data_IF_279539958005
#
_entry.id   IF_279539958005
#
_cell.length_a   1.000
_cell.length_b   1.000
_cell.length_c   1.000
_cell.angle_alpha   90.00
_cell.angle_beta   90.00
_cell.angle_gamma   90.00
#
_symmetry.space_group_name_H-M   'P 1'
#
loop_
_entity.id
_entity.type
_entity.pdbx_description
1 polymer ?
#
# COMPACT_ATOMS: atom_id res chain seq x y z
N UNK A 1 -21.41 11.03 15.13
CA UNK A 1 -21.05 10.02 14.16
C UNK A 1 -19.75 9.05 15.31
N UNK A 2 -19.62 7.75 15.59
CA UNK A 2 -18.43 7.27 16.10
C UNK A 2 -17.95 6.58 15.07
N UNK A 3 -16.78 6.64 15.46
CA UNK A 3 -15.22 6.01 14.16
C UNK A 3 -14.82 5.05 15.29
N UNK A 4 -14.36 4.15 14.27
CA UNK A 4 -13.61 2.39 14.70
C UNK A 4 -12.56 3.16 14.04
N UNK A 5 -11.48 2.17 14.99
CA UNK A 5 -9.88 2.05 14.42
C UNK A 5 -9.63 0.72 14.30
N UNK A 6 -8.80 0.05 13.13
CA UNK A 6 -8.27 -1.03 13.43
C UNK A 6 -6.77 -0.97 13.10
N UNK A 7 -6.17 -1.73 13.75
CA UNK A 7 -4.08 -1.33 13.58
C UNK A 7 -3.36 -3.26 13.59
N UNK A 8 -3.52 -2.99 12.10
CA UNK A 8 -2.48 -4.42 12.23
C UNK A 8 -0.96 -4.14 12.53
N UNK A 9 -0.19 -4.79 14.09
CA UNK A 9 0.37 -4.68 14.25
C UNK A 9 2.03 -5.45 13.46
N UNK A 10 2.59 -5.10 13.44
CA UNK A 10 4.42 -5.31 12.59
C UNK A 10 4.14 -6.68 13.10
N UNK A 11 4.41 -7.78 11.67
CA UNK A 11 4.28 -9.11 11.75
C UNK A 11 3.23 -9.05 11.16
N UNK A 12 1.90 -8.81 11.67
CA UNK A 12 1.00 -9.51 11.39
C UNK A 12 -0.41 -8.37 10.37
N UNK A 13 -1.28 -9.34 9.62
CA UNK A 13 -2.15 -8.90 8.54
C UNK A 13 -3.73 -8.84 9.63
N UNK A 14 -4.42 -8.60 9.16
CA UNK A 14 -5.88 -8.12 9.63
C UNK A 14 -6.53 -8.42 8.70
N UNK A 15 -7.83 -8.34 8.63
CA UNK A 15 -9.14 -8.51 7.49
C UNK A 15 -10.13 -7.97 8.42
N UNK A 16 -11.17 -6.65 7.69
CA UNK A 16 -11.55 -6.22 8.47
C UNK A 16 -13.15 -5.92 7.49
N UNK A 17 -14.40 -6.26 7.73
CA UNK A 17 -15.27 -5.84 7.56
C UNK A 17 -16.01 -4.61 7.76
N UNK A 18 -16.31 -3.72 6.70
CA UNK A 18 -17.27 -2.91 7.20
C UNK A 18 -18.23 -2.87 6.99
N UNK A 19 -18.63 -1.54 7.35
CA UNK A 19 -20.34 -1.74 7.62
C UNK A 19 -21.47 -2.12 6.85
N UNK A 20 -20.89 -1.38 5.34
CA UNK A 20 -21.38 -1.95 3.68
C UNK A 20 -21.36 -3.46 3.19
N UNK A 21 -20.40 -3.98 4.00
CA UNK A 21 -20.05 -5.34 3.09
C UNK A 21 -18.70 -5.14 2.94
N UNK A 22 -17.83 -4.14 2.63
CA UNK A 22 -16.96 -4.19 1.63
C UNK A 22 -15.76 -4.77 2.77
N UNK A 23 -14.75 -5.60 2.10
CA UNK A 23 -13.68 -6.09 2.67
C UNK A 23 -12.34 -5.57 2.68
N UNK A 24 -11.75 -5.32 3.48
CA UNK A 24 -10.43 -4.70 3.67
C UNK A 24 -8.84 -5.46 4.46
N UNK A 25 -8.25 -5.91 3.71
CA UNK A 25 -7.01 -6.59 3.94
C UNK A 25 -6.11 -5.82 4.46
N UNK A 26 -5.73 -5.37 5.56
CA UNK A 26 -4.91 -4.36 5.87
C UNK A 26 -3.04 -5.55 6.44
N UNK A 27 -2.03 -5.03 5.72
CA UNK A 27 -0.68 -4.93 5.71
C UNK A 27 0.03 -4.65 7.18
N UNK A 28 1.36 -5.16 7.57
CA UNK A 28 1.52 -4.96 9.18
C UNK A 28 1.69 -3.35 8.93
N UNK A 29 1.75 -2.99 10.61
CA UNK A 29 1.86 -1.57 10.56
C UNK A 29 0.94 -0.47 10.10
N UNK A 30 -0.90 -1.12 9.21
CA UNK A 30 -1.26 -0.54 9.30
C UNK A 30 -2.58 -0.20 10.08
N UNK A 31 -2.86 1.30 9.90
CA UNK A 31 -3.88 1.67 10.51
C UNK A 31 -5.30 2.32 9.95
N UNK A 32 -6.32 1.61 9.89
CA UNK A 32 -7.59 2.24 9.62
C UNK A 32 -8.55 2.94 10.55
N UNK A 33 -9.28 4.05 9.62
CA UNK A 33 -10.06 4.35 10.55
C UNK A 33 -11.16 4.56 9.80
N UNK A 34 -12.51 3.69 10.10
CA UNK A 34 -14.32 4.48 9.31
C UNK A 34 -15.04 4.54 10.71
N UNK A 35 -15.83 5.17 10.11
CA UNK A 35 -17.86 5.17 10.85
C UNK A 35 -17.95 4.01 11.31
N UNK A 36 -18.91 4.04 11.88
CA UNK A 36 -19.57 2.46 12.36
C UNK A 36 -21.03 2.45 11.78
N UNK A 37 -21.19 3.68 10.64
CA UNK A 37 -21.88 3.39 9.63
C UNK A 37 -22.08 4.09 8.90
N UNK A 38 -22.07 4.07 7.56
CA UNK A 38 -22.18 5.00 6.57
C UNK A 38 -23.78 5.82 6.54
N UNK A 39 -23.83 6.85 6.87
CA UNK A 39 -25.44 7.63 7.06
C UNK A 39 -25.03 8.67 5.65
N UNK A 40 -24.12 9.31 5.12
CA UNK A 40 -23.47 10.32 4.48
C UNK A 40 -23.86 10.01 2.86
N UNK A 41 -23.89 11.07 2.05
CA UNK A 41 -24.10 10.29 0.70
C UNK A 41 -22.79 10.10 0.44
N UNK A 42 -21.46 9.77 1.04
CA UNK A 42 -20.42 8.77 0.69
C UNK A 42 -19.77 8.23 1.83
N UNK A 43 -19.16 7.21 1.97
CA UNK A 43 -18.79 5.91 2.60
C UNK A 43 -16.86 6.12 2.64
N UNK A 44 -16.60 7.03 3.55
CA UNK A 44 -14.95 7.53 3.65
C UNK A 44 -14.25 6.31 4.83
N UNK A 45 -13.06 6.50 4.80
CA UNK A 45 -12.64 6.10 5.52
C UNK A 45 -11.05 6.56 5.12
N UNK A 46 -10.33 6.60 6.16
CA UNK A 46 -8.82 6.76 6.33
C UNK A 46 -8.14 5.38 6.77
N UNK A 47 -6.89 5.44 6.04
CA UNK A 47 -5.85 4.67 6.00
C UNK A 47 -4.34 5.34 5.72
N UNK A 48 -3.62 4.69 6.91
CA UNK A 48 -2.32 4.83 7.04
C UNK A 48 -1.67 3.77 7.37
N UNK A 49 -0.45 3.05 6.19
CA UNK A 49 -0.09 2.07 5.60
C UNK A 49 -0.97 1.38 4.35
N UNK A 50 -0.90 0.21 4.43
CA UNK A 50 -1.15 -0.62 3.17
C UNK A 50 -2.22 -1.60 3.42
N UNK A 51 -3.19 -1.14 2.27
CA UNK A 51 -4.64 -2.23 2.10
C UNK A 51 -5.23 -2.38 1.06
N UNK A 52 -5.60 -4.07 1.15
CA UNK A 52 -6.07 -3.98 -0.23
C UNK A 52 -7.96 -4.09 -0.25
N UNK A 53 -8.24 -3.38 -0.84
CA UNK A 53 -9.95 -3.38 -0.62
C UNK A 53 -10.67 -3.77 -1.82
N UNK A 54 -11.37 -4.53 -1.41
CA UNK A 54 -12.95 -5.17 -2.13
C UNK A 54 -14.16 -4.01 -1.66
N UNK A 55 -14.60 -3.65 -2.57
CA UNK A 55 -15.22 -2.32 -2.24
C UNK A 55 -16.78 -3.14 -2.86
N UNK A 56 -17.79 -3.05 -2.11
CA UNK A 56 -19.26 -3.14 -2.20
C UNK A 56 -19.90 -2.15 -3.17
N UNK A 57 -20.28 -2.93 -4.48
CA UNK A 57 -20.96 -1.87 -5.30
C UNK A 57 -21.93 -0.97 -4.98
N UNK A 58 -22.42 -0.04 -4.71
CA UNK A 58 -22.77 1.53 -4.50
C UNK A 58 -22.57 2.52 -5.50
N UNK A 59 -23.43 2.48 -6.49
CA UNK A 59 -23.42 3.79 -7.63
C UNK A 59 -23.72 5.41 -6.67
N UNK A 60 -24.81 5.69 -5.79
CA UNK A 60 -25.12 6.44 -5.06
C UNK A 60 -24.61 6.81 -4.23
N UNK A 61 -24.16 6.38 -3.57
CA UNK A 61 -22.55 6.46 -2.46
C UNK A 61 -20.97 5.90 -2.95
N UNK A 62 -20.55 7.14 -3.63
CA UNK A 62 -19.27 6.67 -3.24
C UNK A 62 -18.45 6.30 -2.04
N UNK A 63 -17.64 5.45 -2.50
CA UNK A 63 -16.45 4.99 -1.54
C UNK A 63 -15.15 5.75 -1.58
N UNK A 64 -14.97 6.30 -0.45
CA UNK A 64 -13.77 7.34 -0.76
C UNK A 64 -12.48 6.95 0.46
N UNK A 65 -11.42 6.79 -0.19
CA UNK A 65 -10.31 6.07 0.96
C UNK A 65 -9.26 7.27 0.67
N UNK A 66 -9.24 8.24 1.98
CA UNK A 66 -8.56 9.09 2.33
C UNK A 66 -6.78 8.38 2.90
N UNK A 67 -5.66 9.13 2.11
CA UNK A 67 -4.53 9.44 3.15
C UNK A 67 -3.70 10.51 3.50
N UNK A 68 -2.69 10.64 3.87
CA UNK A 68 -2.31 11.74 4.01
C UNK A 68 -2.22 12.63 2.67
N UNK A 69 -1.94 12.16 1.70
CA UNK A 69 -1.65 12.68 0.49
C UNK A 69 -1.98 12.26 -0.68
N UNK A 70 -3.15 11.54 -0.46
CA UNK A 70 -4.13 11.40 -1.32
C UNK A 70 -5.52 10.85 -1.29
N UNK A 71 -6.21 11.22 -2.22
CA UNK A 71 -7.94 11.14 -1.83
C UNK A 71 -8.48 10.04 -3.34
N UNK A 72 -9.07 8.80 -2.85
CA UNK A 72 -9.14 7.44 -3.65
C UNK A 72 -10.89 7.35 -3.60
N UNK A 73 -11.52 7.80 -5.24
CA UNK A 73 -12.97 7.30 -5.18
C UNK A 73 -13.33 6.52 -6.17
N UNK A 74 -14.12 5.84 -5.58
CA UNK A 74 -14.77 4.17 -6.42
C UNK A 74 -16.03 4.22 -5.85
N UNK A 75 -16.89 3.34 -6.84
CA UNK A 75 -18.12 3.13 -6.84
C UNK A 75 -18.05 1.33 -6.38
N UNK A 76 -17.38 0.58 -6.48
CA UNK A 76 -17.37 -0.71 -6.28
C UNK A 76 -16.17 -1.33 -7.21
N UNK A 77 -15.30 -1.64 -6.34
CA UNK A 77 -13.78 -1.75 -7.12
C UNK A 77 -12.51 -2.60 -6.29
N UNK A 78 -11.96 -3.14 -6.81
CA UNK A 78 -10.94 -4.29 -6.07
C UNK A 78 -9.38 -3.38 -6.20
N UNK A 79 -8.52 -2.70 -5.49
CA UNK A 79 -7.57 -2.53 -5.61
C UNK A 79 -7.03 -2.15 -4.39
N UNK A 80 -5.47 -2.11 -4.14
CA UNK A 80 -4.14 -1.76 -3.83
C UNK A 80 -4.03 -0.40 -3.22
N UNK A 81 -4.06 -0.04 -1.89
CA UNK A 81 -3.26 1.06 -1.89
C UNK A 81 -1.61 0.89 -0.63
N UNK A 82 -0.66 1.59 -0.80
CA UNK A 82 0.47 1.12 -0.19
C UNK A 82 0.89 2.91 0.12
N UNK A 83 0.12 3.62 1.35
CA UNK A 83 0.37 5.01 1.39
C UNK A 83 1.18 4.68 2.93
N UNK A 84 2.11 4.12 3.20
CA UNK A 84 3.12 4.23 4.55
C UNK A 84 3.59 5.78 4.89
N UNK A 85 3.50 6.60 5.94
CA UNK A 85 3.98 7.78 6.34
C UNK A 85 5.76 7.76 5.99
N UNK A 86 6.44 6.84 6.28
CA UNK A 86 7.44 6.53 6.45
C UNK A 86 7.79 6.02 4.96
N UNK A 87 7.44 5.68 4.21
CA UNK A 87 7.58 5.74 2.98
C UNK A 87 8.15 6.54 2.00
N UNK A 88 8.73 6.86 0.50
CA UNK A 88 9.19 7.41 -0.13
C UNK A 88 8.32 7.81 -1.06
N UNK A 89 7.29 6.94 -1.34
CA UNK A 89 6.45 6.73 -2.40
C UNK A 89 4.91 6.39 -1.99
N UNK A 90 4.45 6.86 -2.40
CA UNK A 90 2.79 6.13 -2.55
C UNK A 90 2.43 5.21 -3.80
N UNK A 91 1.81 4.18 -3.17
CA UNK A 91 1.58 3.33 -4.68
C UNK A 91 -0.24 3.43 -4.77
N UNK A 92 -0.98 3.20 -5.80
CA UNK A 92 -2.38 2.68 -6.05
C UNK A 92 -2.28 2.18 -7.26
N UNK A 93 -2.50 0.65 -6.79
CA UNK A 93 -2.85 -0.37 -7.75
C UNK A 93 -4.13 -1.07 -8.16
N UNK A 94 -5.08 -0.93 -9.45
CA UNK A 94 -6.06 -1.03 -10.12
C UNK A 94 -6.06 -2.62 -9.95
N UNK A 95 -7.16 -3.25 -9.41
CA UNK A 95 -7.10 -5.22 -10.09
C UNK A 95 -8.50 -5.06 -10.97
N UNK A 96 -9.46 -4.36 -10.59
CA UNK A 96 -10.58 -4.30 -10.91
C UNK A 96 -11.48 -3.03 -10.91
N UNK A 97 -12.58 -2.87 -11.82
CA UNK A 97 -13.21 -1.55 -11.70
C UNK A 97 -12.94 -0.24 -12.18
N UNK A 98 -13.02 0.84 -11.69
CA UNK A 98 -12.29 2.07 -12.00
C UNK A 98 -12.15 2.76 -10.59
N UNK A 99 -11.17 3.80 -10.65
CA UNK A 99 -10.26 4.03 -9.71
C UNK A 99 -9.97 5.39 -10.16
N UNK A 100 -10.42 6.67 -9.25
CA UNK A 100 -10.45 8.26 -9.25
C UNK A 100 -8.96 8.41 -8.09
N UNK A 101 -8.52 8.81 -8.79
CA UNK A 101 -7.18 9.27 -7.70
C UNK A 101 -6.83 10.86 -7.97
N UNK A 102 -7.08 11.51 -6.83
CA UNK A 102 -6.89 12.90 -6.28
C UNK A 102 -5.31 13.34 -5.71
N UNK A 103 -4.64 13.88 -5.78
CA UNK A 103 -3.41 14.24 -5.23
C UNK A 103 -3.70 15.71 -4.02
N UNK A 104 -4.28 15.23 -3.21
CA UNK A 104 -4.74 16.56 -1.85
C UNK A 104 -3.82 18.00 -2.40
N UNK A 105 -4.41 19.13 -2.84
CA UNK A 105 -4.06 20.36 -2.90
C UNK A 105 -3.45 20.30 -4.16
N UNK A 106 -3.82 19.62 -5.29
CA UNK A 106 -3.63 19.90 -6.42
C UNK A 106 -4.96 19.44 -7.44
N UNK A 107 -5.10 20.01 -8.64
CA UNK A 107 -6.35 20.38 -9.24
C UNK A 107 -6.43 19.42 -9.87
N UNK A 108 -5.36 18.02 -10.22
CA UNK A 108 -5.46 16.90 -11.31
C UNK A 108 -6.33 15.89 -10.81
N UNK A 109 -6.71 15.12 -11.53
CA UNK A 109 -7.53 14.29 -11.27
C UNK A 109 -6.91 12.46 -12.07
N UNK A 110 -6.65 11.57 -11.72
CA UNK A 110 -6.25 10.41 -12.42
C UNK A 110 -7.13 9.27 -12.32
N UNK A 111 -7.50 9.22 -13.48
CA UNK A 111 -7.94 7.87 -13.61
C UNK A 111 -7.53 6.76 -13.89
N UNK A 112 -7.57 5.50 -12.96
CA UNK A 112 -7.23 3.90 -13.08
C UNK A 112 -7.97 3.40 -13.95
N UNK A 113 -7.73 2.53 -15.04
CA UNK A 113 -7.94 0.83 -15.35
C UNK A 113 -7.20 -0.23 -14.80
N UNK A 114 -8.06 -1.11 -14.86
CA UNK A 114 -7.36 -2.10 -14.59
C UNK A 114 -5.47 -2.72 -15.32
N UNK A 115 -5.17 -3.09 -14.20
CA UNK A 115 -3.58 -3.32 -14.09
C UNK A 115 -3.09 -1.64 -14.54
N UNK A 116 -3.79 -0.42 -14.05
CA UNK A 116 -3.05 0.53 -13.87
C UNK A 116 -2.23 0.71 -12.51
N UNK A 117 -1.01 0.95 -12.15
CA UNK A 117 -0.30 1.55 -10.90
C UNK A 117 -0.40 3.45 -11.41
N UNK A 118 -0.45 4.00 -10.11
CA UNK A 118 -0.22 5.11 -9.82
C UNK A 118 0.48 5.24 -8.79
N UNK A 119 1.35 6.02 -9.07
CA UNK A 119 3.29 6.38 -7.88
C UNK A 119 3.19 7.60 -7.87
N UNK A 120 2.95 8.05 -6.39
CA UNK A 120 2.94 9.76 -6.19
C UNK A 120 4.24 9.62 -5.56
N UNK A 121 5.47 10.54 -5.28
CA UNK A 121 6.45 10.93 -4.60
C UNK A 121 6.44 12.37 -4.27
N UNK A 122 5.89 12.39 -2.28
CA UNK A 122 5.22 13.59 -1.91
C UNK A 122 6.56 14.26 -2.08
N UNK A 123 8.17 14.38 -2.02
CA UNK A 123 9.04 15.20 -1.46
C UNK A 123 9.07 15.41 -2.96
N UNK A 124 8.55 15.55 -4.21
CA UNK A 124 9.21 15.99 -5.71
C UNK A 124 7.56 16.15 -6.24
N UNK A 125 6.67 15.85 -5.50
CA UNK A 125 5.33 15.87 -6.03
C UNK A 125 4.84 15.34 -7.49
N UNK A 126 5.61 14.47 -7.98
CA UNK A 126 5.67 13.83 -8.97
C UNK A 126 4.81 12.57 -9.15
N UNK A 127 3.61 12.77 -10.40
CA UNK A 127 2.85 11.70 -10.32
C UNK A 127 3.53 10.89 -11.59
N UNK A 128 3.15 8.96 -11.32
CA UNK A 128 3.51 8.52 -13.09
C UNK A 128 2.31 7.51 -12.54
N UNK A 129 1.76 7.53 -13.80
CA UNK A 129 1.36 6.03 -14.22
C UNK A 129 2.02 4.93 -15.40
N UNK A 130 1.55 3.82 -14.29
CA UNK A 130 2.23 2.95 -15.79
C UNK A 130 1.08 1.59 -15.46
N UNK A 131 1.70 0.47 -16.61
CA UNK A 131 0.69 -0.88 -16.22
C UNK A 131 1.61 -1.84 -15.63
N UNK A 132 1.11 -2.61 -15.18
CA UNK A 132 2.13 -3.00 -14.26
C UNK A 132 0.49 -4.75 -14.12
N UNK A 133 1.57 -5.51 -13.32
CA UNK A 133 0.55 -6.80 -12.93
C UNK A 133 0.04 -6.66 -11.92
N UNK A 134 -1.69 -6.12 -11.51
CA UNK A 134 -1.78 -5.80 -10.84
C UNK A 134 -1.94 -6.96 -9.37
N UNK A 135 -2.30 -8.29 -9.45
CA UNK A 135 -1.73 -9.04 -8.58
C UNK A 135 -0.70 -9.61 -7.77
N UNK A 136 0.23 -9.11 -8.39
CA UNK A 136 1.63 -9.35 -8.01
C UNK A 136 2.11 -7.81 -6.75
N UNK A 137 1.05 -6.86 -6.84
CA UNK A 137 0.79 -5.87 -5.96
C UNK A 137 -0.03 -5.92 -4.36
N UNK A 138 -0.83 -7.51 -5.27
CA UNK A 138 -1.52 -8.12 -3.48
C UNK A 138 -0.60 -8.60 -3.44
N UNK A 139 -0.15 -9.78 -3.56
CA UNK A 139 0.30 -11.13 -3.10
C UNK A 139 0.90 -11.14 -1.69
N UNK A 140 0.91 -10.08 -1.24
CA UNK A 140 1.19 -10.15 0.67
C UNK A 140 0.11 -10.56 1.16
N UNK A 141 -0.91 -10.53 0.73
CA UNK A 141 -2.24 -11.05 1.85
C UNK A 141 -2.07 -12.43 1.74
N UNK A 142 -1.12 -13.27 0.83
CA UNK A 142 -1.17 -14.97 0.85
C UNK A 142 0.44 -14.93 1.52
N UNK A 143 1.47 -14.08 1.40
CA UNK A 143 2.67 -14.28 2.65
C UNK A 143 3.76 -13.95 1.35
N UNK A 144 3.39 -13.20 0.35
CA UNK A 144 4.16 -13.01 -0.65
C UNK A 144 4.75 -11.65 -0.58
N UNK A 145 6.41 -11.17 -0.79
CA UNK A 145 6.61 -9.90 -0.72
C UNK A 145 7.50 -9.75 -2.79
N UNK A 146 6.36 -8.53 -3.05
CA UNK A 146 7.02 -7.76 -4.57
C UNK A 146 6.99 -6.59 -4.31
N UNK A 147 8.82 -6.77 -4.74
CA UNK A 147 9.27 -5.27 -4.86
C UNK A 147 9.29 -4.74 -6.42
N UNK A 148 8.45 -3.73 -7.12
CA UNK A 148 8.32 -3.34 -8.48
C UNK A 148 9.16 -1.96 -8.63
N UNK A 149 10.64 -2.24 -8.41
CA UNK A 149 11.38 -1.36 -8.72
C UNK A 149 10.88 0.04 -7.67
N UNK A 150 11.22 -0.42 -6.24
CA UNK A 150 10.53 -0.44 -5.04
C UNK A 150 12.14 0.36 -4.77
N UNK A 151 12.34 1.86 -4.38
CA UNK A 151 13.46 2.76 -3.56
C UNK A 151 13.82 1.70 -2.15
N UNK A 152 15.28 1.43 -1.94
CA UNK A 152 15.60 0.59 -0.99
C UNK A 152 15.33 0.65 0.66
N UNK A 153 15.46 2.14 0.62
CA UNK A 153 14.72 2.27 1.70
C UNK A 153 13.80 2.02 2.16
N UNK A 154 12.57 1.91 1.14
CA UNK A 154 11.15 1.37 1.20
C UNK A 154 11.20 -0.19 1.71
N UNK A 155 12.19 -0.08 0.80
CA UNK A 155 12.34 -1.84 0.87
C UNK A 155 12.35 -2.25 2.28
N UNK A 156 14.21 -1.89 3.26
CA UNK A 156 13.88 -1.76 4.45
C UNK A 156 12.80 -1.56 5.35
N UNK A 157 12.14 -0.65 4.94
CA UNK A 157 10.88 -0.48 6.01
C UNK A 157 9.55 -1.23 5.89
N UNK A 158 9.64 -1.98 4.60
CA UNK A 158 8.61 -3.17 4.52
C UNK A 158 9.24 -4.71 5.18
N UNK A 159 10.13 -4.78 5.28
CA UNK A 159 10.80 -6.28 6.14
C UNK A 159 10.72 -5.52 7.42
N UNK A 160 10.80 -4.31 7.95
CA UNK A 160 10.75 -4.08 9.22
C UNK A 160 9.26 -4.17 9.80
N UNK A 161 8.78 -4.06 8.98
CA UNK A 161 7.09 -4.12 9.04
C UNK A 161 6.70 -5.45 9.31
N UNK A 162 7.12 -6.37 8.07
CA UNK A 162 6.23 -7.71 8.27
C UNK A 162 6.93 -8.66 8.92
N UNK A 163 8.57 -8.18 9.14
CA UNK A 163 9.37 -9.49 10.05
C UNK A 163 9.20 -8.99 12.02
N UNK A 164 8.83 -7.62 11.86
CA UNK A 164 8.87 -6.86 12.99
C UNK A 164 10.21 -6.91 14.13
N UNK A 165 11.11 -6.33 13.22
CA UNK A 165 12.41 -5.90 13.41
C UNK A 165 12.75 -4.89 13.18
N UNK A 166 13.94 -4.10 13.69
CA UNK A 166 14.53 -2.98 12.92
C UNK A 166 15.76 -3.07 12.33
N UNK A 167 15.92 -2.29 11.54
CA UNK A 167 17.44 -2.34 10.80
C UNK A 167 18.47 -0.98 11.18
N UNK A 168 19.28 -1.42 11.43
CA UNK A 168 20.39 0.04 11.91
C UNK A 168 21.32 -0.36 10.09
N UNK A 169 20.99 1.21 9.45
CA UNK A 169 22.07 0.91 8.25
C UNK A 169 22.91 1.89 8.32
N UNK A 170 24.21 1.37 8.67
CA UNK A 170 25.68 2.57 8.81
C UNK A 170 25.97 2.97 7.47
N UNK A 171 25.12 3.05 6.41
CA UNK A 171 25.69 3.73 5.14
C UNK A 171 24.72 4.36 4.24
N UNK A 172 25.23 5.47 3.69
CA UNK A 172 23.77 5.77 2.77
C UNK A 172 23.99 5.77 1.43
N UNK A 173 25.09 4.92 1.04
CA UNK A 173 25.59 4.14 -0.37
C UNK A 173 24.38 3.45 -1.16
N UNK A 174 23.12 3.19 -0.58
CA UNK A 174 21.98 2.52 -1.05
C UNK A 174 20.87 3.17 -0.96
N UNK A 175 20.93 4.00 -0.76
CA UNK A 175 19.58 5.31 -0.78
C UNK A 175 19.08 5.99 -2.46
N UNK A 176 20.04 5.95 -3.01
CA UNK A 176 19.68 5.93 -4.65
C UNK A 176 19.16 4.98 -5.08
N UNK A 177 19.10 3.72 -4.73
CA UNK A 177 19.13 2.33 -5.51
C UNK A 177 17.01 1.83 -4.49
N UNK A 178 16.79 1.26 -6.50
CA UNK A 178 16.02 0.72 -6.26
C UNK A 178 15.97 -1.07 -6.54
N UNK A 179 14.81 -1.60 -6.01
CA UNK A 179 14.97 -3.06 -5.65
C UNK A 179 14.05 -3.58 -6.84
N UNK A 180 14.06 -5.04 -7.59
CA UNK A 180 12.85 -4.79 -8.45
C UNK A 180 12.91 -7.08 -8.06
N UNK A 181 12.05 -7.39 -7.55
CA UNK A 181 12.01 -8.65 -6.99
C UNK A 181 10.52 -9.01 -6.68
N UNK A 182 10.46 -10.65 -6.67
CA UNK A 182 9.55 -11.37 -6.30
C UNK A 182 10.47 -11.99 -5.38
N UNK A 183 9.72 -12.70 -4.05
CA UNK A 183 10.27 -13.43 -3.45
C UNK A 183 9.13 -14.08 -2.97
N UNK A 184 9.57 -15.66 -2.72
CA UNK A 184 7.80 -16.78 -2.45
C UNK A 184 7.30 -16.53 -1.56
N UNK A 185 6.12 -16.72 -0.82
CA UNK A 185 5.59 -16.79 -0.04
C UNK A 185 6.39 -17.37 1.27
N UNK A 186 5.88 -16.52 2.35
CA UNK A 186 6.59 -17.44 4.02
C UNK A 186 8.06 -17.75 3.60
N UNK A 187 8.88 -17.11 2.67
CA UNK A 187 10.45 -17.16 3.16
C UNK A 187 10.65 -16.16 4.49
N UNK A 188 12.24 -16.88 5.07
CA UNK A 188 12.14 -16.13 6.56
C UNK A 188 12.84 -14.92 6.21
N UNK A 189 13.40 -13.98 6.99
CA UNK A 189 13.66 -13.06 6.99
C UNK A 189 15.35 -12.98 6.48
N UNK A 190 16.16 -14.10 6.86
CA UNK A 190 17.20 -14.93 6.38
C UNK A 190 17.46 -15.15 5.36
N UNK A 191 16.83 -15.57 4.30
CA UNK A 191 16.49 -16.05 2.64
C UNK A 191 16.11 -14.99 2.14
N UNK A 192 15.37 -14.14 2.86
CA UNK A 192 14.82 -12.83 1.99
C UNK A 192 16.48 -12.09 2.03
N UNK A 193 17.47 -11.80 3.03
CA UNK A 193 18.54 -11.25 2.97
C UNK A 193 20.11 -11.95 2.61
N UNK A 194 19.61 -13.12 2.01
CA UNK A 194 20.22 -13.72 1.22
C UNK A 194 20.33 -12.99 0.04
N UNK A 195 19.04 -13.43 -0.61
CA UNK A 195 18.91 -12.70 -2.12
C UNK A 195 19.24 -11.37 -1.97
N UNK A 196 18.85 -10.59 -1.25
CA UNK A 196 19.48 -8.70 -1.10
C UNK A 196 20.55 -8.88 -1.69
N UNK A 197 21.66 -9.60 -0.73
CA UNK A 197 22.74 -9.51 -0.85
C UNK A 197 23.13 -9.91 -2.07
N UNK A 198 22.94 -10.98 -3.06
CA UNK A 198 23.12 -10.83 -4.13
C UNK A 198 22.95 -10.00 -4.94
N UNK A 199 21.63 -9.65 -5.25
CA UNK A 199 21.03 -8.44 -5.52
C UNK A 199 22.12 -7.27 -5.62
N UNK A 200 21.96 -6.60 -4.56
CA UNK A 200 22.61 -5.47 -3.53
C UNK A 200 24.53 -5.89 -3.38
N UNK A 201 25.17 -6.14 -4.33
CA UNK A 201 26.46 -6.45 -4.06
C UNK A 201 27.18 -5.18 -3.48
N UNK A 202 28.00 -5.62 -1.82
CA UNK A 202 28.27 -4.88 -0.67
C UNK A 202 27.34 -4.56 0.21
N UNK A 203 26.15 -4.77 0.18
CA UNK A 203 25.76 -5.44 1.69
C UNK A 203 26.07 -6.00 2.30
N UNK A 204 26.09 -6.16 3.59
CA UNK A 204 26.68 -7.08 4.43
C UNK A 204 25.67 -6.52 6.12
N UNK A 205 25.19 -7.84 6.34
CA UNK A 205 24.18 -7.62 7.70
C UNK A 205 24.58 -8.82 8.93
N UNK A 206 24.52 -8.20 10.16
CA UNK A 206 24.93 -9.02 11.57
C UNK A 206 23.36 -9.71 12.11
#
# INVERSE_FOLDING_TARGET
MTYMQRYAAMGTREEVVLPDGSKVWLNAGTLLVYPSSFISESRNVYIAGEGFFEVSKDKEHPFIVTTNHLELEVLGTTFNISAYPDNNQIMATLETGRLQVKVNKQPEKYFLEPNDQLIYTPSTGIVQQHKVNAVSHSDWRMGGLFFGNVPFNDVLHTLERVYGVKFHVRTSIYQNQSLRVHFNRNESLEQVLQIIKILVPGIEYE
#
